data_IF_565253817212
#
_entry.id   IF_565253817212
#
_cell.length_a   1.000
_cell.length_b   1.000
_cell.length_c   1.000
_cell.angle_alpha   90.00
_cell.angle_beta   90.00
_cell.angle_gamma   90.00
#
_symmetry.space_group_name_H-M   'P 1'
#
loop_
_entity.id
_entity.type
_entity.pdbx_description
1 polymer ?
#
# COMPACT_ATOMS: atom_id res chain seq x y z
N UNK A 1 12.44 8.05 20.10
CA UNK A 1 12.09 9.45 18.95
C UNK A 1 10.89 8.38 18.31
N UNK A 2 11.10 7.18 17.39
CA UNK A 2 9.99 6.60 17.03
C UNK A 2 8.68 6.47 17.45
N UNK A 3 8.65 6.10 18.56
CA UNK A 3 7.10 5.95 19.69
C UNK A 3 6.43 7.50 20.14
N UNK A 4 6.98 8.43 19.76
CA UNK A 4 6.43 9.66 19.86
C UNK A 4 5.86 10.06 18.45
N UNK A 5 5.99 9.71 17.06
CA UNK A 5 6.06 9.53 15.95
C UNK A 5 4.55 8.86 15.58
N UNK A 6 5.03 8.13 15.83
CA UNK A 6 3.79 6.61 16.23
C UNK A 6 2.62 7.02 16.97
N UNK A 7 2.80 7.97 17.91
CA UNK A 7 1.57 8.56 18.69
C UNK A 7 0.91 9.71 18.26
N UNK A 8 1.80 10.57 17.40
CA UNK A 8 1.59 11.68 16.41
C UNK A 8 0.63 11.11 15.90
N UNK A 9 1.09 10.26 14.72
CA UNK A 9 -0.06 9.46 13.99
C UNK A 9 -1.48 9.49 14.53
N UNK A 10 -1.36 8.91 15.63
CA UNK A 10 -2.75 8.41 16.51
C UNK A 10 -2.96 9.92 17.01
N UNK A 11 -2.47 10.71 17.48
CA UNK A 11 -3.27 11.89 17.84
C UNK A 11 -3.57 13.00 16.66
N UNK A 12 -2.91 12.56 15.31
CA UNK A 12 -3.30 13.14 14.16
C UNK A 12 -4.90 12.53 13.47
N UNK A 13 -4.84 11.62 13.51
CA UNK A 13 -5.85 10.63 12.88
C UNK A 13 -7.23 10.63 13.78
N UNK A 14 -7.60 11.19 15.59
CA UNK A 14 -8.46 11.23 16.09
C UNK A 14 -8.79 12.87 15.62
N UNK A 15 -8.34 14.08 15.12
CA UNK A 15 -8.62 15.36 15.03
C UNK A 15 -8.44 15.63 13.91
N UNK A 16 -7.89 14.88 12.48
CA UNK A 16 -8.06 15.33 11.43
C UNK A 16 -9.54 15.46 10.78
N UNK A 17 -10.89 14.65 11.03
CA UNK A 17 -11.80 15.06 10.76
C UNK A 17 -12.50 16.32 11.26
N UNK A 18 -12.03 17.02 12.09
CA UNK A 18 -11.77 18.50 12.09
C UNK A 18 -10.99 19.66 11.36
N UNK A 19 -10.00 19.10 10.57
CA UNK A 19 -8.93 20.09 10.16
C UNK A 19 -9.93 20.34 8.75
N UNK A 20 -9.98 21.95 8.40
CA UNK A 20 -10.47 22.20 6.84
C UNK A 20 -9.32 21.72 5.87
N UNK A 21 -10.10 21.77 4.93
CA UNK A 21 -9.13 20.92 3.97
C UNK A 21 -7.62 21.85 3.45
N UNK A 22 -7.78 23.54 3.79
CA UNK A 22 -7.22 24.79 3.42
C UNK A 22 -5.71 23.60 4.65
N UNK A 23 -5.99 23.49 5.33
CA UNK A 23 -4.91 22.72 6.43
C UNK A 23 -4.68 21.83 6.25
N UNK A 24 -5.38 20.45 5.65
CA UNK A 24 -5.07 19.46 4.65
C UNK A 24 -4.08 19.80 3.74
N UNK A 25 -4.37 20.57 3.17
CA UNK A 25 -3.54 21.02 1.87
C UNK A 25 -2.10 22.12 2.26
N UNK A 26 -2.15 22.40 3.53
CA UNK A 26 -1.08 23.23 3.68
C UNK A 26 -0.01 23.13 4.68
N UNK A 27 -0.41 21.60 5.03
CA UNK A 27 0.45 20.87 6.30
C UNK A 27 0.84 19.94 5.79
N UNK A 28 1.11 19.00 4.38
CA UNK A 28 1.50 18.13 3.65
C UNK A 28 2.11 18.72 2.10
N UNK A 29 3.28 18.05 2.06
CA UNK A 29 4.05 18.33 0.86
C UNK A 29 4.32 17.20 0.32
N UNK A 30 4.57 17.13 -1.44
CA UNK A 30 5.02 15.81 -1.78
C UNK A 30 5.96 16.01 -3.16
N UNK A 31 7.14 14.88 -2.15
CA UNK A 31 8.34 15.03 -3.19
C UNK A 31 7.91 14.19 -4.54
N UNK A 32 8.02 14.51 -5.36
CA UNK A 32 7.75 13.82 -6.53
C UNK A 32 6.30 13.84 -7.18
N UNK A 33 5.64 14.56 -6.89
CA UNK A 33 4.30 14.89 -7.63
C UNK A 33 4.02 14.63 -8.79
N UNK A 34 5.04 15.77 -9.51
CA UNK A 34 4.62 15.27 -10.93
C UNK A 34 4.77 13.71 -11.52
N UNK A 35 5.39 12.53 -10.79
CA UNK A 35 5.15 11.38 -11.36
C UNK A 35 3.95 10.80 -11.12
N UNK A 36 2.73 11.37 -10.63
CA UNK A 36 1.67 11.01 -10.28
C UNK A 36 1.07 11.19 -11.18
N UNK A 37 0.76 13.00 -11.08
CA UNK A 37 0.27 13.84 -12.26
C UNK A 37 0.40 13.33 -13.25
N UNK A 38 1.71 13.14 -14.25
CA UNK A 38 2.09 12.25 -15.28
C UNK A 38 1.42 11.03 -15.52
N UNK A 39 1.85 10.65 -14.61
CA UNK A 39 0.56 8.80 -14.76
C UNK A 39 -0.83 8.78 -14.92
N UNK A 40 -0.99 9.98 -14.22
CA UNK A 40 -2.67 10.30 -14.28
C UNK A 40 -3.37 10.72 -15.69
N UNK A 41 -2.55 11.73 -16.20
CA UNK A 41 -2.23 12.58 -17.50
C UNK A 41 -2.66 10.95 -18.21
N UNK A 42 -2.22 10.31 -18.76
CA UNK A 42 -2.44 9.22 -19.20
C UNK A 42 -3.56 8.59 -19.91
N UNK A 43 -4.86 8.75 -19.19
CA UNK A 43 -6.49 8.64 -19.04
C UNK A 43 -5.88 7.55 -18.13
N UNK A 44 -4.83 6.96 -17.45
CA UNK A 44 -4.96 5.68 -16.09
C UNK A 44 -5.20 6.29 -14.88
N UNK A 45 -5.83 5.75 -13.87
CA UNK A 45 -5.42 5.87 -12.42
C UNK A 45 -4.14 5.45 -12.65
N UNK A 46 -3.72 5.27 -10.94
CA UNK A 46 -2.39 5.23 -10.58
C UNK A 46 -1.85 4.68 -9.70
N UNK A 47 -1.73 3.78 -9.29
CA UNK A 47 -1.21 2.79 -7.67
C UNK A 47 0.09 3.27 -7.32
N UNK A 48 -0.10 3.43 -5.70
CA UNK A 48 0.37 3.69 -4.81
C UNK A 48 0.94 2.68 -3.83
N UNK A 49 2.10 2.22 -4.11
CA UNK A 49 2.34 1.62 -2.57
C UNK A 49 2.88 1.48 -1.35
N UNK A 50 2.39 1.82 -0.19
CA UNK A 50 2.90 2.89 0.66
C UNK A 50 3.43 1.55 2.08
N UNK A 51 4.53 1.94 2.59
CA UNK A 51 4.99 1.58 3.84
C UNK A 51 4.32 2.29 4.88
N UNK A 52 3.79 1.48 6.49
CA UNK A 52 3.59 2.08 7.30
C UNK A 52 4.31 2.92 8.06
N UNK A 53 4.31 4.31 6.96
CA UNK A 53 5.58 5.12 7.67
C UNK A 53 4.56 6.41 7.90
N UNK A 54 4.61 7.41 8.69
CA UNK A 54 4.75 9.22 8.81
C UNK A 54 3.12 9.25 9.01
N UNK A 55 2.41 9.67 7.98
CA UNK A 55 0.63 9.82 7.73
C UNK A 55 -0.10 9.40 7.05
N UNK A 56 -0.39 8.65 6.66
CA UNK A 56 -0.99 7.70 5.11
C UNK A 56 -2.40 8.17 4.81
N UNK A 57 -2.98 8.53 6.00
CA UNK A 57 -4.35 9.09 5.96
C UNK A 57 -4.62 10.88 5.77
N UNK A 58 -3.38 10.97 6.11
CA UNK A 58 -3.29 12.43 5.89
C UNK A 58 -2.45 12.61 4.40
N UNK A 59 -1.75 11.65 3.68
CA UNK A 59 -1.40 11.95 1.97
C UNK A 59 -2.32 11.25 1.66
N UNK A 60 -3.21 10.49 1.98
CA UNK A 60 -4.79 9.98 1.07
C UNK A 60 -5.46 11.20 0.98
N UNK A 61 -5.86 12.20 1.81
CA UNK A 61 -7.12 12.76 1.97
C UNK A 61 -6.21 13.82 1.10
N UNK A 62 -5.31 14.58 1.22
CA UNK A 62 -3.99 15.42 0.53
C UNK A 62 -4.00 15.02 -0.95
N UNK A 63 -3.85 13.87 -1.45
CA UNK A 63 -4.19 13.57 -2.99
C UNK A 63 -5.36 13.38 -3.20
N UNK A 64 -6.94 12.96 -2.34
CA UNK A 64 -8.18 12.98 -2.83
C UNK A 64 -8.69 14.68 -3.04
N UNK A 65 -7.84 15.63 -2.52
CA UNK A 65 -7.99 17.23 -2.60
C UNK A 65 -7.22 17.26 -3.43
N UNK A 66 -6.06 17.11 -3.79
CA UNK A 66 -5.13 17.64 -5.02
C UNK A 66 -4.93 17.14 -6.21
N UNK A 67 -5.18 15.96 -6.74
CA UNK A 67 -4.33 14.60 -7.76
C UNK A 67 -6.08 14.57 -8.06
N UNK A 68 -5.81 13.34 -7.09
CA UNK A 68 -7.41 12.46 -8.06
C UNK A 68 -7.95 11.77 -6.33
N UNK A 69 -9.30 11.14 -6.42
CA UNK A 69 -10.46 10.35 -5.82
C UNK A 69 -9.18 9.29 -5.34
N UNK A 70 -9.05 9.18 -4.32
CA UNK A 70 -8.15 8.01 -3.65
C UNK A 70 -9.16 6.64 -2.97
N UNK A 71 -8.85 5.94 -3.54
CA UNK A 71 -9.53 4.50 -2.84
C UNK A 71 -8.19 3.83 -2.16
N UNK A 72 -8.18 3.03 -0.98
CA UNK A 72 -7.59 1.94 -0.13
C UNK A 72 -8.23 0.96 -0.09
N UNK A 73 -7.60 -0.54 0.23
CA UNK A 73 -7.77 -1.72 1.11
C UNK A 73 -7.85 -1.62 2.14
N UNK A 74 -8.26 -2.45 3.72
CA UNK A 74 -8.40 -2.49 5.09
C UNK A 74 -8.91 -3.37 5.49
N UNK A 75 -8.00 -4.25 5.89
CA UNK A 75 -8.09 -5.37 7.06
C UNK A 75 -9.16 -5.38 7.52
N UNK A 76 -10.11 -6.24 7.98
CA UNK A 76 -11.54 -6.22 8.71
C UNK A 76 -11.06 -6.61 10.46
N UNK A 77 -10.28 -5.49 10.36
CA UNK A 77 -10.52 -5.80 12.30
C UNK A 77 -10.83 -6.05 12.70
N UNK A 78 -10.98 -7.07 14.05
CA UNK A 78 -11.94 -7.77 15.01
C UNK A 78 -11.73 -7.21 16.25
N UNK A 79 -13.44 -6.24 17.07
CA UNK A 79 -14.38 -6.53 16.15
C UNK A 79 -14.76 -5.72 15.61
N UNK A 80 -15.76 -6.38 15.06
CA UNK A 80 -16.25 -6.09 13.59
C UNK A 80 -16.83 -4.06 13.75
N UNK A 81 -17.23 -3.74 14.83
CA UNK A 81 -17.33 -2.88 14.94
C UNK A 81 -16.28 -1.61 15.03
N UNK A 82 -15.18 -2.15 15.28
CA UNK A 82 -13.71 -1.38 15.23
C UNK A 82 -13.36 -1.28 13.92
N UNK A 83 -13.70 -2.10 13.05
CA UNK A 83 -13.37 -2.25 11.12
C UNK A 83 -14.33 -1.17 11.23
N UNK A 84 -15.55 -0.90 11.22
CA UNK A 84 -16.40 0.00 10.92
C UNK A 84 -16.05 1.56 10.78
N UNK A 85 -15.54 1.77 12.63
CA UNK A 85 -15.05 2.85 12.59
C UNK A 85 -14.13 3.69 12.01
N UNK A 86 -13.00 2.69 11.57
CA UNK A 86 -12.11 2.92 10.74
C UNK A 86 -12.49 3.40 9.19
N UNK A 87 -13.74 2.33 8.76
CA UNK A 87 -13.94 2.81 7.41
C UNK A 87 -14.57 4.22 7.36
N UNK A 88 -15.68 4.66 8.40
CA UNK A 88 -16.20 5.88 8.45
C UNK A 88 -15.14 7.19 8.77
N UNK A 89 -13.80 7.11 9.80
CA UNK A 89 -13.09 8.01 9.56
C UNK A 89 -11.98 7.96 8.45
N UNK A 90 -11.81 7.19 7.69
CA UNK A 90 -11.37 7.46 6.13
C UNK A 90 -12.12 7.98 5.35
N UNK A 91 -13.57 7.26 5.43
CA UNK A 91 -14.30 7.84 4.60
C UNK A 91 -14.88 9.86 4.91
N UNK A 92 -14.81 10.03 6.22
CA UNK A 92 -14.68 11.28 6.48
C UNK A 92 -13.87 12.08 5.76
N UNK A 93 -12.59 11.64 5.47
CA UNK A 93 -11.31 12.35 4.89
C UNK A 93 -11.67 12.12 3.48
N UNK A 94 -12.49 12.08 3.12
CA UNK A 94 -12.56 11.52 1.66
C UNK A 94 -11.70 10.26 0.64
N UNK A 95 -11.62 9.42 1.22
CA UNK A 95 -11.35 7.94 0.81
C UNK A 95 -12.45 7.35 0.71
N UNK A 96 -12.43 6.62 -0.55
CA UNK A 96 -13.19 5.15 -0.53
C UNK A 96 -12.22 3.96 0.27
N UNK A 97 -13.01 3.25 0.59
CA UNK A 97 -12.69 2.11 1.79
C UNK A 97 -13.08 0.45 1.11
N UNK A 98 -12.32 -0.10 0.65
CA UNK A 98 -13.04 -1.45 0.65
C UNK A 98 -12.36 -2.44 1.76
N UNK A 99 -13.10 -3.35 2.50
CA UNK A 99 -12.54 -4.79 3.17
C UNK A 99 -11.80 -5.27 2.56
N UNK A 100 -10.66 -5.50 2.92
CA UNK A 100 -9.64 -7.09 2.73
C UNK A 100 -10.78 -8.27 2.20
N UNK A 101 -10.47 -9.14 1.26
CA UNK A 101 -11.47 -10.47 1.11
C UNK A 101 -12.70 -9.71 0.49
N UNK A 102 -12.98 -8.46 0.60
CA UNK A 102 -14.33 -8.42 -0.13
C UNK A 102 -14.29 -9.40 -1.77
N UNK A 103 -15.31 -9.85 -2.18
CA UNK A 103 -15.91 -10.57 -3.07
C UNK A 103 -15.40 -9.48 -4.52
N UNK A 104 -14.73 -9.57 -5.32
CA UNK A 104 -14.31 -8.79 -6.45
C UNK A 104 -13.85 -7.83 -6.25
N UNK A 105 -13.60 -7.48 -5.09
CA UNK A 105 -12.30 -6.17 -5.13
C UNK A 105 -11.31 -5.67 -5.70
N UNK A 106 -10.73 -7.00 -6.74
CA UNK A 106 -9.42 -6.26 -7.26
C UNK A 106 -10.54 -6.29 -8.80
N UNK A 107 -11.51 -6.78 -9.09
CA UNK A 107 -12.25 -6.32 -10.55
C UNK A 107 -12.35 -4.97 -10.14
N UNK A 108 -13.18 -4.50 -8.85
CA UNK A 108 -13.26 -2.86 -8.47
C UNK A 108 -12.24 -1.93 -8.72
N UNK A 109 -11.39 -2.50 -7.75
CA UNK A 109 -9.61 -1.43 -8.67
C UNK A 109 -9.36 -1.57 -9.39
N UNK A 110 -9.27 -2.13 -10.41
CA UNK A 110 -9.22 -2.38 -11.63
C UNK A 110 -10.02 -1.92 -12.48
N UNK A 111 -11.60 -2.06 -12.64
CA UNK A 111 -12.05 -0.86 -12.87
C UNK A 111 -12.09 0.42 -12.70
N UNK A 112 -11.70 1.26 -11.06
CA UNK A 112 -11.13 2.42 -11.02
C UNK A 112 -10.03 2.93 -11.19
N UNK A 113 -9.20 1.97 -11.67
CA UNK A 113 -7.99 2.60 -12.00
C UNK A 113 -8.44 2.81 -14.00
N UNK A 114 -9.05 1.63 -14.36
CA UNK A 114 -9.30 1.99 -15.94
C UNK A 114 -10.18 3.37 -16.26
N UNK A 115 -11.02 3.31 -15.56
CA UNK A 115 -12.11 3.72 -15.77
C UNK A 115 -12.70 5.79 -15.05
N UNK A 116 -12.36 5.45 -13.73
CA UNK A 116 -12.52 6.36 -12.60
C UNK A 116 -11.09 7.65 -12.77
N UNK A 117 -10.18 7.26 -13.18
CA UNK A 117 -9.04 8.14 -12.81
C UNK A 117 -8.46 7.61 -11.36
N UNK A 118 -8.74 7.16 -10.75
CA UNK A 118 -8.16 7.20 -9.20
C UNK A 118 -6.94 6.90 -8.76
N UNK A 119 -6.52 7.26 -7.56
CA UNK A 119 -5.11 6.46 -6.90
C UNK A 119 -5.67 5.80 -6.20
N UNK A 120 -5.39 4.14 -6.48
CA UNK A 120 -5.30 2.94 -5.62
C UNK A 120 -3.89 2.79 -4.56
N UNK A 121 -3.93 3.35 -3.36
CA UNK A 121 -3.51 3.18 -2.69
C UNK A 121 -3.05 1.85 -1.88
N UNK A 122 -2.69 1.16 -1.66
CA UNK A 122 -1.94 -0.21 -0.96
C UNK A 122 -0.91 -0.04 -0.11
N UNK A 123 -1.24 -0.57 1.69
CA UNK A 123 -0.32 -0.70 2.20
C UNK A 123 0.35 -2.10 2.07
N UNK A 124 1.54 -2.14 1.70
CA UNK A 124 2.21 -3.08 1.04
C UNK A 124 4.31 -3.26 1.61
N UNK A 125 4.11 -3.01 2.85
CA UNK A 125 5.36 -3.46 3.67
C UNK A 125 5.52 -4.70 4.51
N UNK A 126 4.12 -5.08 4.29
CA UNK A 126 3.82 -6.20 5.11
C UNK A 126 2.59 -7.72 4.86
N UNK A 127 3.25 -9.01 4.54
CA UNK A 127 2.00 -9.94 4.53
C UNK A 127 2.77 -10.89 4.78
N UNK A 128 2.55 -11.51 6.28
CA UNK A 128 3.55 -12.74 6.53
C UNK A 128 2.52 -13.93 6.35
N UNK A 129 1.91 -13.84 5.81
CA UNK A 129 0.86 -15.29 5.14
C UNK A 129 1.67 -16.26 3.92
N UNK A 130 1.59 -17.04 3.92
CA UNK A 130 2.05 -17.82 2.49
C UNK A 130 1.93 -17.83 1.02
N UNK A 131 0.93 -16.42 1.30
CA UNK A 131 0.77 -15.75 0.08
C UNK A 131 1.59 -14.50 -0.18
N UNK A 132 2.37 -14.18 0.67
CA UNK A 132 3.07 -12.95 0.93
C UNK A 132 4.34 -13.42 -0.57
N UNK A 133 5.22 -12.20 -1.18
CA UNK A 133 5.98 -12.41 -2.11
C UNK A 133 7.33 -12.41 -1.16
N UNK A 134 8.10 -13.16 -0.91
CA UNK A 134 9.66 -13.05 -0.27
C UNK A 134 10.09 -12.40 -0.80
N UNK A 135 11.00 -11.08 -0.19
CA UNK A 135 11.72 -10.07 -0.71
C UNK A 135 13.24 -10.04 0.55
N UNK A 136 14.38 -9.46 -0.20
CA UNK A 136 15.28 -8.89 0.97
C UNK A 136 14.98 -7.68 0.94
N UNK A 137 15.31 -7.42 2.07
CA UNK A 137 15.03 -5.68 3.00
C UNK A 137 15.33 -5.80 3.93
N UNK A 138 16.56 -4.71 4.27
CA UNK A 138 17.43 -4.91 4.91
C UNK A 138 18.66 -5.56 5.02
N UNK A 139 18.57 -6.63 3.89
CA UNK A 139 19.48 -7.78 3.92
C UNK A 139 19.05 -8.91 4.88
N UNK A 140 17.73 -8.90 5.20
CA UNK A 140 17.18 -10.35 5.73
C UNK A 140 15.78 -10.55 4.87
N UNK A 141 15.42 -11.74 4.90
CA UNK A 141 13.87 -12.15 4.32
C UNK A 141 12.73 -11.76 4.96
N UNK A 142 12.22 -10.67 3.85
CA UNK A 142 10.59 -10.74 4.90
C UNK A 142 9.68 -11.11 3.74
N UNK A 143 8.43 -11.11 4.07
CA UNK A 143 6.94 -11.17 3.18
C UNK A 143 6.39 -9.81 3.11
N UNK A 144 6.11 -9.06 1.65
CA UNK A 144 5.60 -8.56 1.34
C UNK A 144 4.30 -8.80 0.29
N UNK A 145 2.90 -7.93 0.48
CA UNK A 145 1.53 -8.34 -0.75
C UNK A 145 1.95 -8.55 -1.87
N UNK A 146 1.62 -9.07 -2.73
CA UNK A 146 1.78 -8.96 -4.39
C UNK A 146 0.86 -7.90 -4.59
N UNK A 147 -0.55 -6.98 -3.98
CA UNK A 147 -1.45 -6.48 -4.48
C UNK A 147 -0.90 -5.65 -5.43
N UNK A 148 -0.01 -4.70 -4.93
CA UNK A 148 0.03 -3.79 -6.05
C UNK A 148 0.90 -3.87 -7.34
N UNK A 149 1.67 -4.58 -7.36
CA UNK A 149 2.20 -5.09 -8.66
C UNK A 149 1.28 -6.02 -9.89
N UNK A 150 0.53 -7.28 -8.68
CA UNK A 150 -0.50 -7.97 -9.57
C UNK A 150 -1.77 -6.68 -10.48
N UNK A 151 -2.11 -5.80 -9.80
CA UNK A 151 -2.88 -4.60 -10.24
C UNK A 151 -2.74 -4.19 -11.13
N UNK A 152 -0.65 -3.54 -11.04
CA UNK A 152 -0.54 -3.33 -12.16
C UNK A 152 -0.33 -3.73 -13.49
N UNK A 153 0.49 -5.28 -13.63
CA UNK A 153 0.01 -6.37 -14.77
C UNK A 153 -0.97 -6.34 -15.15
N UNK A 154 -2.23 -6.53 -14.34
CA UNK A 154 -3.55 -6.25 -14.71
C UNK A 154 -3.96 -5.31 -15.52
N UNK A 155 -3.65 -3.88 -14.70
CA UNK A 155 -4.22 -3.13 -15.85
C UNK A 155 -3.67 -2.46 -16.41
N UNK A 156 -2.23 -2.27 -16.59
CA UNK A 156 -1.34 -1.28 -16.82
C UNK A 156 -1.14 -0.18 -16.21
N UNK A 157 -1.55 0.09 -15.32
CA UNK A 157 -1.39 1.27 -14.51
C UNK A 157 -0.09 1.40 -14.09
N UNK A 158 0.50 2.55 -14.15
CA UNK A 158 1.53 2.93 -13.49
C UNK A 158 2.11 2.45 -11.43
N UNK A 159 2.89 2.50 -11.25
CA UNK A 159 2.98 1.28 -10.22
C UNK A 159 3.82 2.52 -9.51
N UNK A 160 3.62 3.46 -8.60
CA UNK A 160 4.59 3.96 -7.76
C UNK A 160 4.55 3.69 -5.90
N UNK A 161 6.11 3.37 -5.81
CA UNK A 161 6.49 3.37 -4.32
C UNK A 161 6.11 4.73 -3.62
N UNK A 162 5.81 4.76 -2.37
CA UNK A 162 5.79 6.22 -1.41
C UNK A 162 5.83 5.83 -0.07
N UNK A 163 7.22 6.62 0.19
CA UNK A 163 7.63 6.89 2.07
C UNK A 163 7.11 8.42 2.37
N UNK A 164 7.12 8.09 3.63
CA UNK A 164 6.30 9.34 4.28
C UNK A 164 6.87 9.61 5.67
N UNK A 165 7.09 10.73 5.90
CA UNK A 165 7.50 11.15 7.41
C UNK A 165 7.11 12.64 7.79
N UNK A 166 6.87 12.81 9.17
CA UNK A 166 7.05 13.90 9.83
C UNK A 166 8.26 14.74 10.04
N UNK A 167 8.60 16.54 9.44
CA UNK A 167 9.52 17.01 9.20
C UNK A 167 9.02 18.21 10.04
N UNK A 168 9.29 18.94 11.53
CA UNK A 168 8.68 19.76 12.26
C UNK A 168 7.25 19.62 12.37
N UNK A 169 6.50 20.52 12.10
CA UNK A 169 4.80 20.58 12.00
C UNK A 169 4.45 20.18 10.87
N UNK A 170 5.22 19.72 9.70
CA UNK A 170 4.76 19.57 8.40
C UNK A 170 4.92 17.71 8.17
N UNK A 171 3.91 17.05 7.81
CA UNK A 171 4.01 15.62 7.13
C UNK A 171 4.44 15.84 5.89
N UNK A 172 5.45 14.61 5.12
CA UNK A 172 6.01 14.67 3.59
C UNK A 172 5.47 13.12 3.11
N UNK A 173 5.18 13.28 2.06
CA UNK A 173 5.21 12.34 1.06
C UNK A 173 6.27 12.55 0.29
N UNK A 174 6.99 11.14 -0.32
CA UNK A 174 8.32 11.05 -1.70
C UNK A 174 7.25 9.75 -2.47
N UNK A 175 7.23 10.22 -3.48
CA UNK A 175 7.01 9.53 -4.35
C UNK A 175 8.16 8.79 -4.99
N UNK A 176 8.38 8.07 -4.75
CA UNK A 176 9.36 7.62 -5.31
C UNK A 176 9.06 7.31 -7.09
N UNK A 177 10.44 6.81 -8.26
CA UNK A 177 10.94 6.14 -9.58
C UNK A 177 9.53 5.13 -9.65
N UNK A 178 8.73 4.96 -10.95
CA UNK A 178 8.09 3.84 -10.83
C UNK A 178 8.11 2.82 -10.78
N UNK A 179 7.89 1.72 -10.53
CA UNK A 179 8.18 0.44 -10.70
C UNK A 179 8.56 -0.10 -12.34
N UNK A 180 9.27 -0.33 -12.55
CA UNK A 180 9.33 -1.05 -14.13
C UNK A 180 9.08 -3.10 -13.93
N UNK A 181 7.68 -3.32 -15.01
CA UNK A 181 7.77 -4.56 -15.02
C UNK A 181 8.84 -5.31 -16.17
N UNK A 182 8.68 -5.95 -16.32
CA UNK A 182 9.67 -6.88 -17.05
C UNK A 182 9.10 -6.71 -18.68
N UNK A 183 9.99 -6.83 -19.22
CA UNK A 183 9.48 -6.40 -20.85
C UNK A 183 8.97 -7.68 -21.08
N UNK A 184 8.85 -8.60 -20.54
CA UNK A 184 8.29 -9.96 -21.27
C UNK A 184 7.04 -10.11 -20.30
N UNK A 185 6.76 -9.23 -19.29
CA UNK A 185 5.87 -9.86 -18.07
C UNK A 185 4.54 -9.63 -18.89
N UNK A 186 3.78 -10.87 -18.48
CA UNK A 186 2.08 -10.90 -19.18
C UNK A 186 1.30 -9.89 -18.30
N UNK A 187 0.59 -9.21 -18.90
CA UNK A 187 -0.42 -7.80 -18.66
C UNK A 187 -1.89 -8.39 -19.11
N UNK A 188 -2.87 -7.51 -18.50
CA UNK A 188 -4.32 -7.78 -18.75
C UNK A 188 -4.81 -8.55 -17.99
N UNK A 189 -5.88 -8.92 -17.74
CA UNK A 189 -7.05 -9.69 -16.92
C UNK A 189 -6.83 -10.96 -16.78
N UNK A 190 -6.15 -11.66 -17.45
CA UNK A 190 -5.78 -13.18 -17.68
C UNK A 190 -4.00 -13.41 -17.38
N UNK A 191 -3.60 -11.96 -17.09
CA UNK A 191 -2.01 -12.31 -16.80
C UNK A 191 -1.36 -13.31 -16.31
N UNK A 192 -1.87 -13.90 -14.63
CA UNK A 192 -1.86 -14.06 -13.73
C UNK A 192 -1.67 -15.54 -14.16
N UNK A 193 -2.55 -16.68 -15.35
CA UNK A 193 -2.53 -17.72 -15.74
C UNK A 193 -1.34 -18.28 -16.50
N UNK A 194 -0.58 -16.57 -16.90
CA UNK A 194 0.85 -16.84 -18.18
C UNK A 194 1.60 -17.15 -17.65
N UNK A 195 2.78 -17.90 -18.15
CA UNK A 195 4.39 -17.74 -17.89
C UNK A 195 5.03 -16.95 -17.50
N UNK A 196 6.24 -16.82 -16.34
CA UNK A 196 6.86 -15.65 -15.83
C UNK A 196 5.69 -14.81 -15.32
N UNK A 197 4.91 -14.77 -14.89
CA UNK A 197 3.78 -13.69 -14.09
C UNK A 197 4.16 -13.32 -12.66
N UNK A 198 4.42 -14.99 -11.76
CA UNK A 198 4.92 -14.84 -10.61
C UNK A 198 6.14 -14.39 -10.35
N UNK A 199 7.27 -14.33 -11.92
CA UNK A 199 8.37 -13.91 -11.47
C UNK A 199 8.43 -12.51 -12.00
N UNK A 200 7.65 -12.11 -12.80
CA UNK A 200 7.28 -10.55 -12.82
C UNK A 200 6.85 -10.02 -11.47
N UNK A 201 5.53 -10.42 -10.93
CA UNK A 201 5.15 -9.91 -9.69
C UNK A 201 6.08 -9.80 -8.47
N UNK A 202 7.39 -11.11 -8.35
CA UNK A 202 8.50 -11.31 -7.67
C UNK A 202 9.20 -9.46 -7.86
N UNK A 203 9.75 -9.69 -8.81
CA UNK A 203 10.48 -8.81 -8.95
C UNK A 203 10.33 -7.07 -8.80
N UNK A 204 9.14 -7.16 -9.07
CA UNK A 204 8.31 -5.74 -9.10
C UNK A 204 8.12 -5.58 -7.68
N UNK A 205 7.77 -6.57 -6.84
CA UNK A 205 7.52 -6.71 -5.60
C UNK A 205 9.20 -6.20 -4.65
N UNK A 206 10.14 -6.88 -5.39
CA UNK A 206 11.33 -6.48 -4.66
C UNK A 206 11.64 -4.58 -4.77
N UNK A 207 11.64 -4.40 -6.04
CA UNK A 207 11.28 -2.77 -6.32
C UNK A 207 10.73 -2.18 -5.49
N UNK A 208 9.85 -2.14 -5.01
CA UNK A 208 8.97 -2.07 -4.25
C UNK A 208 9.50 -1.57 -2.75
N UNK A 209 10.24 -2.69 -2.21
CA UNK A 209 10.86 -3.42 -1.25
C UNK A 209 12.10 -2.38 -0.83
N UNK A 210 13.24 -2.23 -2.00
CA UNK A 210 14.38 -1.21 -2.46
C UNK A 210 13.99 0.04 -1.59
N UNK A 211 12.88 0.51 -2.91
CA UNK A 211 12.33 1.65 -3.02
C UNK A 211 11.97 2.15 -0.89
N UNK A 212 11.40 1.41 -0.27
CA UNK A 212 10.88 1.61 1.17
C UNK A 212 12.38 1.75 2.20
N UNK A 213 13.36 0.51 1.74
CA UNK A 213 14.39 0.42 2.51
C UNK A 213 15.32 1.65 2.21
N UNK A 214 14.95 2.39 1.18
CA UNK A 214 15.76 3.42 0.85
C UNK A 214 15.14 4.94 1.86
N UNK A 215 13.40 5.13 1.81
CA UNK A 215 13.09 5.63 2.55
C UNK A 215 12.78 5.40 4.11
N UNK A 216 13.17 4.58 4.62
CA UNK A 216 13.17 4.18 5.66
C UNK A 216 14.47 4.17 6.57
N UNK A 217 15.25 4.63 5.72
CA UNK A 217 16.66 4.23 6.21
C UNK A 217 17.05 6.19 6.14
N UNK A 218 16.76 6.58 5.11
CA UNK A 218 16.27 8.32 5.50
C UNK A 218 15.81 8.82 6.56
N UNK A 219 14.49 8.13 7.12
CA UNK A 219 13.53 8.47 8.01
C UNK A 219 13.29 7.25 9.25
N UNK A 220 13.75 6.90 9.44
CA UNK A 220 13.92 5.48 10.27
C UNK A 220 12.48 5.66 11.81
N UNK A 221 12.36 6.83 12.47
CA UNK A 221 11.96 7.28 13.27
C UNK A 221 10.42 7.47 13.06
N UNK A 222 10.03 7.27 11.62
CA UNK A 222 8.63 7.56 11.41
C UNK A 222 8.07 6.08 10.86
N UNK A 223 8.93 5.11 10.87
CA UNK A 223 8.07 3.61 10.31
C UNK A 223 7.55 3.30 11.57
N UNK A 224 6.48 2.95 11.62
CA UNK A 224 5.47 2.40 12.30
C UNK A 224 5.33 0.97 12.59
N UNK A 225 6.15 0.33 12.60
CA UNK A 225 6.45 -1.18 12.73
C UNK A 225 6.65 -1.45 13.80
N UNK A 226 5.58 -1.72 14.71
CA UNK A 226 5.70 -2.37 16.37
C UNK A 226 5.76 -3.93 16.20
N UNK A 227 5.45 -4.40 15.32
CA UNK A 227 4.78 -6.14 14.97
C UNK A 227 6.46 -6.54 14.29
N UNK A 228 6.34 -7.83 14.66
CA UNK A 228 7.46 -8.43 13.99
C UNK A 228 6.91 -8.29 12.26
N UNK A 229 8.37 -8.50 11.33
CA UNK A 229 8.40 -8.15 10.43
C UNK A 229 9.27 -9.60 9.64
N UNK A 230 10.22 -9.79 9.88
CA UNK A 230 11.44 -10.17 9.59
C UNK A 230 11.34 -12.54 9.40
N UNK A 231 11.40 -13.15 8.58
CA UNK A 231 10.97 -14.00 8.66
C UNK A 231 11.85 -15.24 10.06
N UNK A 232 13.21 -14.53 10.19
CA UNK A 232 13.74 -15.01 10.88
C UNK A 232 13.28 -14.97 12.92
N UNK A 233 12.80 -13.54 12.62
CA UNK A 233 12.04 -13.10 14.26
C UNK A 233 10.65 -14.03 14.24
N UNK A 234 10.24 -14.61 13.26
CA UNK A 234 9.32 -15.66 13.64
C UNK A 234 9.28 -16.84 14.20
N UNK A 235 8.45 -17.77 15.17
CA UNK A 235 8.28 -18.55 15.59
C UNK A 235 8.00 -19.64 13.95
N UNK A 236 9.09 -20.53 13.70
CA UNK A 236 9.49 -21.04 12.72
C UNK A 236 8.63 -22.37 12.78
N UNK A 237 7.89 -23.01 13.97
CA UNK A 237 7.10 -24.22 14.08
C UNK A 237 5.26 -23.60 13.43
N UNK A 238 4.93 -22.12 13.95
CA UNK A 238 4.16 -21.40 13.50
C UNK A 238 4.16 -21.16 11.81
N UNK A 239 5.04 -20.46 11.27
CA UNK A 239 5.98 -20.29 10.35
C UNK A 239 5.56 -21.67 9.25
N UNK A 240 6.30 -22.87 9.38
CA UNK A 240 5.88 -23.72 8.55
C UNK A 240 4.39 -24.07 8.28
N UNK A 241 3.78 -24.47 9.52
CA UNK A 241 2.39 -24.72 9.14
C UNK A 241 1.62 -24.15 8.59
N UNK A 242 1.62 -22.52 8.49
CA UNK A 242 1.28 -21.56 8.23
C UNK A 242 1.04 -21.93 6.18
N UNK A 243 2.89 -21.87 6.54
CA UNK A 243 2.78 -22.09 4.46
C UNK A 243 2.40 -24.03 4.24
N UNK A 244 2.41 -24.72 4.94
CA UNK A 244 1.34 -25.69 4.67
C UNK A 244 -0.03 -26.23 4.73
N UNK A 245 -0.48 -25.08 5.39
CA UNK A 245 -1.85 -24.95 4.91
C UNK A 245 -2.05 -24.07 3.57
N UNK A 246 -1.63 -22.92 3.49
CA UNK A 246 -1.34 -21.97 2.44
C UNK A 246 -0.94 -22.81 1.20
N UNK A 247 -0.13 -23.88 0.83
CA UNK A 247 0.60 -24.28 0.00
C UNK A 247 -1.13 -25.92 -0.89
N UNK A 248 -2.20 -25.69 -0.15
CA UNK A 248 -3.29 -26.25 0.04
C UNK A 248 -4.19 -25.89 -0.98
N UNK A 249 -4.31 -26.37 -2.42
CA UNK A 249 -5.81 -25.24 -2.46
C UNK A 249 -6.73 -25.28 -2.14
N UNK A 250 -7.29 -24.08 -2.06
CA UNK A 250 -8.98 -24.35 -1.30
C UNK A 250 -9.78 -25.42 -2.02
N UNK A 251 -9.79 -26.34 -1.53
CA UNK A 251 -10.79 -27.66 -1.78
C UNK A 251 -12.28 -27.11 -1.29
N UNK A 252 -12.78 -26.16 -1.92
CA UNK A 252 -13.98 -25.00 -1.93
C UNK A 252 -14.81 -25.73 -0.61
N UNK A 253 -15.71 -25.00 0.28
CA UNK A 253 -16.64 -25.02 1.13
C UNK A 253 -17.53 -24.29 -0.12
N UNK A 254 -18.54 -25.26 -0.71
CA UNK A 254 -19.59 -25.32 -0.85
C UNK A 254 -20.31 -24.33 -0.23
#
# INVERSE_FOLDING_TARGET
QSMRKYFRYWCDAFRMPDWSDERIINTLDCVGEYRLERGLAENKGAIVALAHMGNWDHAGAWGSLRLAPVTAVAEKLEPERLFHRFVEYRESLGLRIYPLGQKNVIDTLADELRNDKRIVALVSDRDLTARGIEVDFFGEKTRMPAGAANLALRTGAPLFPATLWYDGPLAYVHIHPQVVAPLDAPTGDDASKQPGYADAVSRMTQQIADAFAGGIADHPTDWHMMQKLWLPDLDQSRLAASDAAGGRPDAGRQ
#
